data_IF_306007489945
#
_entry.id   IF_306007489945
#
_cell.length_a   1.000
_cell.length_b   1.000
_cell.length_c   1.000
_cell.angle_alpha   90.00
_cell.angle_beta   90.00
_cell.angle_gamma   90.00
#
_symmetry.space_group_name_H-M   'P 1'
#
loop_
_entity.id
_entity.type
_entity.pdbx_description
1 polymer ?
#
# COMPACT_ATOMS: atom_id res chain seq x y z
N UNK A 1 3.36 -13.01 33.82
CA UNK A 1 3.77 -12.00 33.36
C UNK A 1 4.47 -12.38 32.11
N UNK A 2 4.08 -12.27 31.30
CA UNK A 2 4.82 -12.19 29.84
C UNK A 2 5.77 -11.19 29.88
N UNK A 3 6.83 -11.51 29.69
CA UNK A 3 8.29 -10.95 29.54
C UNK A 3 8.45 -10.36 28.19
N UNK A 4 7.32 -9.44 27.62
CA UNK A 4 7.56 -8.42 26.22
C UNK A 4 9.50 -8.33 26.31
N UNK A 5 9.95 -8.61 25.29
CA UNK A 5 11.15 -8.30 25.33
C UNK A 5 11.28 -7.60 24.00
N UNK A 6 11.27 -5.97 24.68
CA UNK A 6 11.70 -4.43 24.19
C UNK A 6 13.30 -4.95 24.03
N UNK A 7 13.42 -5.05 22.14
CA UNK A 7 14.81 -4.79 21.89
C UNK A 7 15.32 -3.37 21.99
N UNK A 8 16.19 -2.85 22.66
CA UNK A 8 17.03 -1.97 23.71
C UNK A 8 18.09 -1.94 22.38
N UNK A 9 18.47 -2.12 21.23
CA UNK A 9 19.79 -1.58 20.50
C UNK A 9 19.30 -0.58 19.45
N UNK A 10 19.70 0.54 19.60
CA UNK A 10 19.09 2.31 19.03
C UNK A 10 20.06 1.80 17.68
N UNK A 11 20.80 1.05 17.16
CA UNK A 11 22.03 1.29 16.38
C UNK A 11 20.73 0.02 15.32
N UNK A 12 20.22 -0.11 15.59
CA UNK A 12 19.50 -1.56 14.36
C UNK A 12 18.44 -0.35 13.59
N UNK A 13 18.52 -1.07 12.77
CA UNK A 13 17.15 -0.84 11.29
C UNK A 13 15.89 -0.80 11.86
N UNK A 14 14.84 0.11 11.68
CA UNK A 14 13.03 0.00 12.19
C UNK A 14 12.89 -1.15 11.77
N UNK A 15 12.09 -1.48 12.42
CA UNK A 15 11.09 -2.39 11.25
C UNK A 15 10.10 -2.28 10.96
N UNK A 16 10.09 -2.61 9.36
CA UNK A 16 9.11 -1.84 8.37
C UNK A 16 8.31 -2.49 7.80
N UNK A 17 6.68 -2.24 8.79
CA UNK A 17 5.54 -2.66 8.77
C UNK A 17 5.13 -1.90 7.41
N UNK A 18 4.42 -2.85 6.18
CA UNK A 18 4.34 -2.26 4.59
C UNK A 18 2.63 -3.00 4.97
N UNK A 19 1.42 -2.15 5.14
CA UNK A 19 0.26 -2.09 4.75
C UNK A 19 -0.33 -2.30 3.65
N UNK A 20 -0.93 -3.34 2.63
CA UNK A 20 -1.48 -3.07 1.60
C UNK A 20 -3.00 -2.86 1.61
N UNK A 21 -3.00 -1.71 1.55
CA UNK A 21 -4.22 -0.96 1.62
C UNK A 21 -5.15 -0.93 0.39
N UNK A 22 -6.03 -0.10 -0.04
CA UNK A 22 -6.35 0.21 -1.11
C UNK A 22 -6.51 1.59 -1.31
N UNK A 23 -6.93 2.27 -2.57
CA UNK A 23 -7.36 3.74 -3.15
C UNK A 23 -8.53 4.41 -2.59
N UNK A 24 -9.42 3.22 -2.32
CA UNK A 24 -10.92 3.75 -2.11
C UNK A 24 -11.09 3.46 -0.74
N UNK A 25 -10.28 3.52 0.31
CA UNK A 25 -10.49 3.37 1.59
C UNK A 25 -10.30 4.35 2.41
N UNK A 26 -11.12 4.25 3.03
CA UNK A 26 -11.59 6.41 3.90
C UNK A 26 -11.65 5.63 5.63
N UNK A 27 -10.50 6.87 5.94
CA UNK A 27 -10.17 6.84 7.43
C UNK A 27 -11.22 7.25 8.01
N UNK A 28 -12.32 8.64 7.16
CA UNK A 28 -13.11 9.06 8.54
C UNK A 28 -14.02 8.18 8.04
N UNK A 29 -14.08 8.04 9.53
CA UNK A 29 -15.62 6.90 9.79
C UNK A 29 -16.98 7.46 10.09
N UNK A 30 -17.39 8.57 9.80
CA UNK A 30 -18.47 9.44 9.13
C UNK A 30 -18.80 9.37 7.68
N UNK A 31 -18.17 9.14 6.93
CA UNK A 31 -17.91 9.55 5.61
C UNK A 31 -19.33 8.67 5.46
N UNK A 32 -20.30 9.08 4.37
CA UNK A 32 -21.36 8.37 3.78
C UNK A 32 -21.11 7.92 2.48
N UNK A 33 -20.69 6.36 2.27
CA UNK A 33 -20.44 5.78 0.85
C UNK A 33 -21.44 5.43 0.51
N UNK A 34 -22.15 5.46 -0.86
CA UNK A 34 -22.91 4.80 -1.46
C UNK A 34 -22.40 3.47 -1.80
N UNK A 35 -21.11 3.04 -2.09
CA UNK A 35 -20.46 1.38 -2.26
C UNK A 35 -19.26 1.07 -1.35
N UNK A 36 -19.75 0.19 -0.81
CA UNK A 36 -18.39 -0.66 -0.16
C UNK A 36 -18.17 0.17 1.26
N UNK A 37 -19.14 0.95 1.98
CA UNK A 37 -19.56 1.34 2.75
C UNK A 37 -18.53 1.09 4.32
N UNK A 38 -18.90 -0.19 4.80
CA UNK A 38 -18.47 -0.87 6.04
C UNK A 38 -16.84 -1.44 5.61
N UNK A 39 -16.44 -2.12 4.62
CA UNK A 39 -14.94 -2.62 4.41
C UNK A 39 -13.61 -1.68 4.01
N UNK A 40 -15.00 -0.48 3.24
CA UNK A 40 -13.60 0.74 2.84
C UNK A 40 -13.49 1.42 4.47
N UNK A 41 -14.22 1.33 5.28
CA UNK A 41 -14.31 2.75 6.42
C UNK A 41 -13.30 1.58 7.50
N UNK A 42 -13.78 -0.02 7.61
CA UNK A 42 -12.86 -0.62 8.34
C UNK A 42 -11.47 -0.57 7.86
N UNK A 43 -10.75 -0.70 7.07
CA UNK A 43 -9.59 -0.48 6.47
C UNK A 43 -9.36 0.77 6.65
N UNK A 44 -9.53 1.67 6.88
CA UNK A 44 -9.23 3.02 7.15
C UNK A 44 -9.09 3.06 8.55
N UNK A 45 -9.76 2.42 9.49
CA UNK A 45 -9.31 2.64 10.79
C UNK A 45 -8.07 1.71 11.30
N UNK A 46 -8.08 0.50 10.50
CA UNK A 46 -6.90 -0.03 10.04
C UNK A 46 -5.67 1.22 10.37
N UNK A 47 -5.31 1.63 9.05
CA UNK A 47 -4.61 2.54 8.30
C UNK A 47 -3.94 3.76 9.42
N UNK A 48 -5.62 4.31 10.13
CA UNK A 48 -4.97 5.21 11.39
C UNK A 48 -4.46 4.80 12.41
N UNK A 49 -4.98 3.05 12.44
CA UNK A 49 -4.35 2.98 14.31
C UNK A 49 -2.91 2.19 13.87
N UNK A 50 -2.83 1.68 12.39
CA UNK A 50 -0.88 1.82 12.32
C UNK A 50 -0.43 2.90 12.13
N UNK A 51 -0.79 3.63 11.84
CA UNK A 51 -0.18 5.08 11.67
C UNK A 51 0.14 5.59 13.33
N UNK A 52 -0.76 5.56 14.23
CA UNK A 52 -0.71 6.01 14.85
C UNK A 52 0.18 5.28 15.95
N UNK A 53 0.20 3.90 15.86
CA UNK A 53 1.25 2.82 16.73
C UNK A 53 2.45 2.92 16.10
N UNK A 54 2.87 3.81 14.23
CA UNK A 54 4.14 3.75 14.40
C UNK A 54 4.76 5.25 15.15
N UNK A 55 3.90 6.86 14.96
CA UNK A 55 4.22 7.55 15.89
C UNK A 55 4.79 7.44 16.87
N UNK A 56 4.06 6.93 17.51
CA UNK A 56 4.23 6.15 19.14
C UNK A 56 5.22 5.16 19.70
N UNK A 57 5.99 4.61 18.37
CA UNK A 57 6.81 3.88 18.45
C UNK A 57 8.17 3.89 17.23
N UNK A 58 8.15 5.57 17.31
CA UNK A 58 9.07 5.99 15.82
C UNK A 58 10.88 5.33 15.61
N UNK A 59 11.08 5.50 17.44
CA UNK A 59 12.34 5.12 17.53
C UNK A 59 12.78 3.62 16.86
N UNK A 60 11.96 2.67 16.89
CA UNK A 60 11.78 1.18 16.30
C UNK A 60 10.78 0.96 15.24
N UNK A 61 10.28 1.59 14.72
CA UNK A 61 9.03 1.31 13.65
C UNK A 61 8.66 2.12 13.20
N UNK A 62 8.57 1.59 11.80
CA UNK A 62 8.04 2.48 10.45
C UNK A 62 7.21 2.13 9.82
N UNK A 63 5.80 2.53 9.40
CA UNK A 63 4.64 2.03 8.48
C UNK A 63 4.81 3.04 7.66
N UNK A 64 4.41 2.09 6.44
CA UNK A 64 4.18 2.14 5.23
C UNK A 64 2.78 2.03 4.91
N UNK A 65 1.38 2.85 4.56
CA UNK A 65 0.49 2.53 3.68
C UNK A 65 0.32 2.99 2.35
N UNK A 66 0.24 1.66 1.62
CA UNK A 66 0.18 1.24 0.41
C UNK A 66 -1.38 1.47 -0.55
N UNK A 67 -2.11 1.96 -1.03
CA UNK A 67 -3.21 2.46 -1.53
C UNK A 67 -3.03 2.43 -3.26
N UNK A 68 -2.94 1.20 -3.69
CA UNK A 68 -3.03 0.71 -4.98
C UNK A 68 -4.63 0.61 -5.09
N UNK A 69 -4.74 1.16 -7.10
CA UNK A 69 -6.09 0.84 -7.49
C UNK A 69 -6.24 -0.70 -7.88
N UNK A 70 -6.71 -0.49 -9.18
CA UNK A 70 -7.36 -2.37 -9.37
C UNK A 70 -5.53 -2.91 -9.55
N UNK A 71 -5.64 -4.13 -9.23
CA UNK A 71 -4.19 -4.56 -9.15
C UNK A 71 -4.56 -5.88 -10.72
N UNK A 72 -3.67 -5.62 -11.50
CA UNK A 72 -4.05 -6.30 -12.90
C UNK A 72 -2.83 -7.55 -12.97
N UNK A 73 -2.58 -8.76 -13.30
CA UNK A 73 -1.73 -9.54 -13.35
C UNK A 73 -1.61 -9.60 -15.02
N UNK A 74 -0.46 -10.15 -15.41
CA UNK A 74 0.36 -9.62 -16.82
C UNK A 74 -0.73 -10.49 -17.76
N UNK A 75 -1.34 -11.82 -17.73
CA UNK A 75 -1.93 -12.67 -18.31
C UNK A 75 -3.44 -12.04 -18.46
N UNK A 76 -3.93 -11.66 -17.67
CA UNK A 76 -5.52 -10.83 -17.52
C UNK A 76 -5.58 -10.13 -18.77
N UNK A 77 -4.63 -9.68 -20.11
CA UNK A 77 -4.96 -8.81 -20.99
C UNK A 77 -5.43 -9.75 -21.85
N UNK A 78 -5.50 -11.31 -21.91
CA UNK A 78 -5.84 -12.01 -22.85
C UNK A 78 -7.41 -12.91 -23.54
N UNK A 79 -8.28 -12.07 -22.38
CA UNK A 79 -9.64 -12.29 -22.41
C UNK A 79 -10.81 -12.72 -21.40
N UNK A 80 -11.61 -11.84 -21.95
CA UNK A 80 -12.76 -11.90 -20.85
C UNK A 80 -13.26 -10.67 -20.54
N UNK A 81 -14.60 -10.58 -19.56
CA UNK A 81 -15.18 -9.23 -19.16
C UNK A 81 -14.25 -8.64 -17.88
N UNK A 82 -13.16 -9.72 -17.89
CA UNK A 82 -12.49 -8.92 -16.68
C UNK A 82 -11.21 -8.13 -17.48
N UNK A 83 -10.97 -8.52 -18.85
CA UNK A 83 -10.08 -7.90 -19.49
C UNK A 83 -10.99 -6.38 -20.01
N UNK A 84 -12.00 -6.13 -19.86
CA UNK A 84 -12.44 -4.72 -20.32
C UNK A 84 -12.21 -3.76 -18.48
N UNK A 85 -12.24 -4.56 -17.70
CA UNK A 85 -11.55 -3.63 -16.55
C UNK A 85 -10.29 -3.28 -16.67
N UNK A 86 -9.62 -4.17 -17.15
CA UNK A 86 -7.91 -4.43 -17.25
C UNK A 86 -8.32 -2.52 -18.76
N UNK A 87 -8.40 -2.98 -19.86
CA UNK A 87 -8.58 -1.95 -20.70
C UNK A 87 -8.86 -0.73 -20.50
N UNK A 88 -10.01 -1.08 -19.19
CA UNK A 88 -10.61 0.76 -18.86
C UNK A 88 -9.22 1.36 -17.66
N UNK A 89 -8.83 0.51 -17.38
CA UNK A 89 -7.36 0.90 -16.23
C UNK A 89 -6.39 0.93 -16.78
N UNK A 90 -6.00 0.57 -18.20
CA UNK A 90 -5.02 1.19 -18.97
C UNK A 90 -5.21 2.66 -19.44
N UNK A 91 -6.45 2.58 -19.98
CA UNK A 91 -7.36 3.94 -20.31
C UNK A 91 -7.28 5.13 -19.51
N UNK A 92 -7.88 4.68 -18.70
CA UNK A 92 -7.79 5.74 -16.96
C UNK A 92 -6.83 6.94 -16.44
N UNK A 93 -5.15 5.98 -16.97
CA UNK A 93 -3.74 6.38 -16.47
C UNK A 93 -3.95 5.70 -15.51
N UNK A 94 -2.07 5.96 -14.74
CA UNK A 94 -1.23 5.32 -13.76
C UNK A 94 -1.82 5.53 -12.55
N UNK A 95 -3.11 6.59 -12.43
CA UNK A 95 -4.01 6.56 -11.28
C UNK A 95 -4.96 5.33 -10.77
N UNK A 96 -5.25 4.96 -11.43
CA UNK A 96 -6.33 3.81 -11.38
C UNK A 96 -6.21 2.27 -11.10
N UNK A 97 -5.47 2.21 -12.22
CA UNK A 97 -4.46 0.90 -12.13
C UNK A 97 -3.14 0.45 -11.60
N UNK A 98 -2.34 -0.82 -11.21
CA UNK A 98 -1.28 -1.58 -11.09
C UNK A 98 -1.02 -2.63 -11.48
N UNK A 99 0.32 -2.75 -12.65
CA UNK A 99 0.19 -3.93 -12.37
C UNK A 99 0.91 -5.31 -11.07
N UNK A 100 0.31 -6.13 -10.96
CA UNK A 100 1.04 -7.19 -10.17
C UNK A 100 2.37 -6.77 -9.46
N UNK A 101 3.52 -6.83 -10.77
CA UNK A 101 4.62 -6.88 -10.78
C UNK A 101 5.04 -5.42 -10.54
N UNK A 102 4.97 -4.77 -10.83
CA UNK A 102 5.08 -3.13 -10.70
C UNK A 102 4.86 -2.92 -8.88
N UNK A 103 3.73 -3.62 -8.22
CA UNK A 103 3.56 -3.67 -6.91
C UNK A 103 3.99 -4.16 -6.27
N UNK A 104 4.79 -5.63 -6.66
CA UNK A 104 5.44 -6.19 -5.94
C UNK A 104 6.89 -5.96 -5.99
N UNK A 105 7.53 -5.35 -6.95
CA UNK A 105 8.59 -4.92 -6.78
C UNK A 105 9.11 -3.43 -5.77
N UNK A 106 7.65 -2.37 -5.99
CA UNK A 106 7.59 -1.77 -4.97
C UNK A 106 7.84 -2.15 -3.29
N UNK A 107 6.84 -3.26 -3.07
CA UNK A 107 6.79 -4.12 -1.90
C UNK A 107 7.96 -4.42 -1.48
N UNK A 108 8.52 -5.36 -2.41
CA UNK A 108 10.11 -5.21 -2.43
C UNK A 108 11.09 -3.88 -1.59
N UNK A 109 11.05 -3.53 -2.31
CA UNK A 109 11.67 -1.77 -2.28
C UNK A 109 11.27 -1.59 -0.94
N UNK A 110 10.34 -1.61 -0.19
CA UNK A 110 10.31 -0.59 0.96
C UNK A 110 10.74 -1.53 2.15
N UNK A 111 10.38 -2.42 1.82
CA UNK A 111 10.99 -3.85 3.04
C UNK A 111 12.56 -3.57 3.16
N UNK A 112 13.30 -3.66 1.90
CA UNK A 112 14.72 -3.47 1.81
C UNK A 112 15.05 -2.07 2.37
N UNK A 113 15.14 -0.96 1.88
CA UNK A 113 15.04 -0.04 1.96
C UNK A 113 14.05 1.24 2.25
N UNK A 114 13.30 1.60 1.32
CA UNK A 114 12.13 2.63 1.20
C UNK A 114 12.35 3.89 2.29
N UNK A 115 13.84 3.76 2.04
CA UNK A 115 14.35 5.51 2.02
C UNK A 115 13.62 6.77 0.78
N UNK A 116 13.07 7.58 1.65
CA UNK A 116 12.29 8.73 0.91
C UNK A 116 10.95 8.78 0.16
N UNK A 117 10.02 7.78 0.38
CA UNK A 117 9.17 7.49 0.21
C UNK A 117 7.85 7.98 1.48
N UNK A 118 6.92 8.38 1.35
CA UNK A 118 5.66 9.17 2.28
C UNK A 118 5.48 7.82 2.84
N UNK A 119 4.94 8.05 4.13
CA UNK A 119 4.26 6.56 5.07
C UNK A 119 2.71 6.26 4.12
N UNK A 120 2.31 7.74 3.04
CA UNK A 120 0.72 7.15 2.52
C UNK A 120 1.55 6.97 1.12
N UNK A 121 1.32 5.83 0.40
CA UNK A 121 1.71 5.87 -0.67
C UNK A 121 0.81 5.55 -1.97
N UNK A 122 0.00 6.63 -2.75
CA UNK A 122 -1.03 6.12 -3.97
C UNK A 122 -0.45 5.43 -4.73
N UNK A 123 -1.38 5.10 -5.85
CA UNK A 123 -1.23 3.98 -6.57
C UNK A 123 -0.12 4.61 -7.75
N UNK A 124 -0.43 6.15 -8.25
CA UNK A 124 0.66 6.85 -8.95
C UNK A 124 2.02 6.37 -8.63
N UNK A 125 2.18 6.66 -7.59
CA UNK A 125 3.76 6.48 -6.97
C UNK A 125 3.90 5.22 -7.49
N UNK A 126 3.42 4.14 -6.80
CA UNK A 126 3.48 3.06 -7.06
C UNK A 126 3.72 2.32 -8.18
N UNK A 127 2.74 2.69 -9.22
CA UNK A 127 2.80 2.62 -10.67
C UNK A 127 4.83 2.78 -11.08
N UNK A 128 4.93 4.56 -11.42
CA UNK A 128 6.12 4.84 -11.48
C UNK A 128 7.25 4.27 -10.71
N UNK A 129 7.21 4.09 -9.61
CA UNK A 129 8.54 3.83 -8.81
C UNK A 129 8.91 1.66 -9.19
N UNK A 130 7.29 1.11 -8.87
CA UNK A 130 7.66 0.06 -9.58
C UNK A 130 8.35 -0.38 -10.80
N UNK A 131 7.68 0.36 -11.87
CA UNK A 131 8.66 0.27 -12.97
C UNK A 131 9.35 0.90 -13.39
N UNK A 132 10.20 1.70 -12.43
CA UNK A 132 11.68 2.17 -12.65
C UNK A 132 12.36 0.57 -12.24
N UNK A 133 12.13 -0.28 -10.86
CA UNK A 133 12.29 -1.25 -10.45
C UNK A 133 12.68 -2.25 -11.00
N UNK A 134 11.83 -2.70 -12.12
CA UNK A 134 11.64 -3.13 -12.99
C UNK A 134 12.21 -3.60 -14.03
N UNK A 135 13.02 -2.11 -14.68
CA UNK A 135 13.69 -1.91 -15.76
C UNK A 135 15.04 -1.68 -14.94
N UNK A 136 15.34 -1.77 -14.12
CA UNK A 136 17.20 -1.74 -14.16
C UNK A 136 17.49 -3.69 -13.39
#
# INVERSE_FOLDING_TARGET
MTRVLVETNHDRLRFRYIHLSGKFVRRDQGEKLWWGNKPRKIKGLLETKALEFAESHATVWETFILRPGGVVPKRLMDGGVLGIFTAIGTVLGENWSVRLEELGAFMVYLAIDGRGEDHIVDNARIVRRGRMLLES
#
